data_IF_895372863907
#
_entry.id   IF_895372863907
#
_cell.length_a   1.000
_cell.length_b   1.000
_cell.length_c   1.000
_cell.angle_alpha   90.00
_cell.angle_beta   90.00
_cell.angle_gamma   90.00
#
_symmetry.space_group_name_H-M   'P 1'
#
loop_
_entity.id
_entity.type
_entity.pdbx_description
1 polymer ?
#
# COMPACT_ATOMS: atom_id res chain seq x y z
N UNK A 1 -7.60 -5.99 11.42
CA UNK A 1 -7.19 -4.12 11.74
C UNK A 1 -6.39 -3.87 12.91
N UNK A 2 -5.39 -2.79 12.83
CA UNK A 2 -5.17 -1.59 13.97
C UNK A 2 -5.95 -0.90 14.63
N UNK A 3 -6.63 -0.98 15.57
CA UNK A 3 -7.63 -0.12 15.73
C UNK A 3 -6.78 0.86 16.62
N UNK A 4 -7.29 2.17 16.34
CA UNK A 4 -6.10 3.57 16.64
C UNK A 4 -7.33 4.19 17.49
N UNK A 5 -8.53 3.81 18.23
CA UNK A 5 -9.24 4.56 19.16
C UNK A 5 -9.13 3.61 20.20
N UNK A 6 -9.32 4.89 21.42
CA UNK A 6 -9.87 4.87 22.45
C UNK A 6 -10.95 4.84 23.21
N UNK A 7 -11.83 5.17 22.20
CA UNK A 7 -13.27 5.46 22.46
C UNK A 7 -14.50 4.54 21.94
N UNK A 8 -15.42 4.21 22.34
CA UNK A 8 -16.48 3.46 22.32
C UNK A 8 -16.91 3.76 20.91
N UNK A 9 -17.13 5.26 20.95
CA UNK A 9 -18.37 6.08 19.89
C UNK A 9 -17.26 6.27 18.33
N UNK A 10 -16.19 6.47 18.69
CA UNK A 10 -15.46 6.72 17.63
C UNK A 10 -14.25 5.69 16.95
N UNK A 11 -14.11 5.02 15.83
CA UNK A 11 -13.77 4.09 15.07
C UNK A 11 -12.90 4.33 13.82
N UNK A 12 -11.23 4.03 14.78
CA UNK A 12 -10.57 4.00 13.78
C UNK A 12 -9.70 3.12 13.55
N UNK A 13 -9.12 2.70 12.14
CA UNK A 13 -8.64 1.50 12.02
C UNK A 13 -7.74 1.76 10.82
N UNK A 14 -6.45 0.81 10.76
CA UNK A 14 -5.45 0.10 9.47
C UNK A 14 -5.87 -1.22 9.39
N UNK A 15 -6.21 -1.51 8.43
CA UNK A 15 -6.58 -2.64 7.34
C UNK A 15 -5.11 -2.35 6.82
N UNK A 16 -4.05 -3.54 7.28
CA UNK A 16 -2.59 -4.09 7.12
C UNK A 16 -3.50 -5.42 5.63
N UNK A 17 -2.69 -4.99 4.81
CA UNK A 17 -3.02 -5.70 3.47
C UNK A 17 -1.68 -6.26 3.26
N UNK A 18 -0.83 -6.31 3.65
CA UNK A 18 0.31 -6.96 3.50
C UNK A 18 1.38 -6.78 4.63
N UNK A 19 2.23 -7.74 4.87
CA UNK A 19 3.51 -7.03 5.43
C UNK A 19 5.01 -7.98 5.54
N UNK A 20 6.04 -7.38 5.23
CA UNK A 20 7.09 -7.61 5.42
C UNK A 20 7.69 -8.13 6.85
N UNK A 21 8.11 -8.99 7.12
CA UNK A 21 8.87 -9.40 8.55
C UNK A 21 10.66 -9.52 8.23
N UNK A 22 10.83 -9.10 9.27
CA UNK A 22 12.27 -9.38 9.57
C UNK A 22 13.09 -10.64 9.30
N UNK A 23 12.83 -11.23 9.20
CA UNK A 23 12.79 -12.64 8.14
C UNK A 23 13.01 -12.82 7.03
N UNK A 24 12.74 -11.62 6.12
CA UNK A 24 12.00 -11.56 4.96
C UNK A 24 10.71 -11.75 4.53
N UNK A 25 10.23 -12.52 5.59
CA UNK A 25 9.37 -13.48 4.96
C UNK A 25 7.94 -12.05 4.54
N UNK A 26 7.47 -12.53 3.22
CA UNK A 26 5.85 -11.66 2.73
C UNK A 26 5.18 -12.32 3.24
N UNK A 27 3.87 -11.65 3.40
CA UNK A 27 2.47 -12.34 3.62
C UNK A 27 1.17 -11.36 2.70
N UNK A 28 0.67 -11.90 2.01
CA UNK A 28 0.17 -10.79 1.01
C UNK A 28 -1.59 -11.20 1.38
N UNK A 29 -2.86 -10.64 1.80
CA UNK A 29 -4.07 -10.96 2.54
C UNK A 29 -3.97 -10.21 3.70
N UNK A 30 -4.96 -9.54 4.25
CA UNK A 30 -5.24 -9.64 5.90
C UNK A 30 -5.09 -10.55 6.73
N UNK A 31 -5.77 -11.71 6.32
CA UNK A 31 -6.55 -13.02 7.22
C UNK A 31 -4.34 -13.92 6.78
N UNK A 32 -3.84 -13.61 5.95
CA UNK A 32 -2.72 -14.69 5.85
C UNK A 32 -1.38 -14.00 6.57
N UNK A 33 -1.39 -12.62 6.80
CA UNK A 33 -0.60 -11.66 7.78
C UNK A 33 -1.22 -11.65 9.21
N UNK A 34 -2.09 -11.80 9.38
CA UNK A 34 -2.79 -12.15 10.81
C UNK A 34 -2.61 -13.77 11.27
N UNK A 35 -2.65 -14.69 10.86
CA UNK A 35 -2.32 -16.27 10.64
C UNK A 35 -0.68 -16.13 10.97
N UNK A 36 -0.08 -15.75 10.11
CA UNK A 36 1.15 -15.93 10.24
C UNK A 36 1.79 -15.28 11.56
N UNK A 37 0.87 -14.05 12.20
CA UNK A 37 1.35 -13.22 12.99
C UNK A 37 1.02 -14.34 14.35
N UNK A 38 -0.19 -15.03 14.38
CA UNK A 38 -0.45 -16.05 15.50
C UNK A 38 -0.08 -16.89 15.58
N UNK A 39 0.10 -18.05 14.53
CA UNK A 39 0.61 -19.48 14.56
C UNK A 39 2.08 -19.40 14.43
N UNK A 40 2.67 -18.26 13.13
CA UNK A 40 3.95 -18.43 13.35
C UNK A 40 4.85 -17.70 13.84
N UNK A 41 4.83 -16.57 14.63
CA UNK A 41 5.31 -16.18 15.62
C UNK A 41 4.62 -16.24 16.93
N UNK A 42 4.16 -17.42 17.31
CA UNK A 42 3.26 -17.48 18.22
C UNK A 42 2.99 -16.49 19.41
N UNK A 43 2.00 -15.69 18.83
CA UNK A 43 1.64 -14.23 19.38
C UNK A 43 0.08 -14.94 19.96
N UNK A 44 -0.34 -15.20 21.37
CA UNK A 44 -1.67 -15.03 21.56
C UNK A 44 -2.49 -13.76 21.45
N UNK A 45 -3.78 -13.89 20.96
CA UNK A 45 -4.66 -12.91 20.81
C UNK A 45 -4.96 -12.54 21.74
N UNK A 46 -5.07 -13.61 23.15
CA UNK A 46 -5.02 -12.60 24.35
C UNK A 46 -3.96 -11.42 25.04
N UNK A 47 -3.27 -11.63 23.97
CA UNK A 47 -1.58 -10.73 25.03
C UNK A 47 -1.74 -9.64 23.87
N UNK A 48 -2.59 -9.63 22.34
CA UNK A 48 -2.27 -8.88 21.56
C UNK A 48 -2.30 -7.23 21.65
N UNK A 49 -3.17 -6.91 22.97
CA UNK A 49 -3.17 -6.01 23.86
C UNK A 49 -2.33 -5.22 24.06
N UNK A 50 -1.05 -4.53 23.80
CA UNK A 50 -0.28 -4.17 24.60
C UNK A 50 0.97 -4.77 24.05
N UNK A 51 1.26 -5.67 23.23
CA UNK A 51 2.15 -6.49 22.44
C UNK A 51 2.38 -5.40 21.23
N UNK A 52 2.02 -4.57 20.35
CA UNK A 52 1.77 -3.95 19.11
C UNK A 52 2.03 -2.59 19.90
N UNK A 53 3.14 -1.95 19.77
CA UNK A 53 3.87 -0.87 19.58
C UNK A 53 4.23 -0.26 18.26
N UNK A 54 3.52 1.09 17.96
CA UNK A 54 3.44 1.69 16.39
C UNK A 54 5.12 2.18 17.04
N UNK A 55 5.70 2.00 16.62
CA UNK A 55 6.92 3.05 16.59
C UNK A 55 7.33 3.56 15.56
N UNK A 56 7.97 4.93 15.97
CA UNK A 56 7.75 5.86 14.72
C UNK A 56 9.43 5.29 13.89
N UNK A 57 9.11 4.81 12.20
CA UNK A 57 10.08 4.40 11.77
C UNK A 57 11.20 5.39 11.61
N UNK A 58 12.14 4.59 12.84
CA UNK A 58 13.31 4.98 12.69
C UNK A 58 14.31 5.45 11.38
N UNK A 59 14.00 6.14 10.75
CA UNK A 59 15.09 6.53 9.96
C UNK A 59 14.89 5.79 8.51
N UNK A 60 14.85 6.40 7.43
CA UNK A 60 14.34 5.55 6.05
C UNK A 60 13.92 4.03 6.40
N UNK A 61 13.14 4.17 5.85
CA UNK A 61 12.19 2.70 5.22
C UNK A 61 12.91 2.55 3.90
N UNK A 62 14.45 2.35 3.49
CA UNK A 62 15.20 2.36 2.54
C UNK A 62 15.75 0.55 2.91
N UNK A 63 15.49 -0.22 1.78
CA UNK A 63 15.89 -1.26 1.83
C UNK A 63 17.39 -1.44 1.38
N UNK A 64 18.32 -0.78 2.14
CA UNK A 64 19.46 -0.39 1.63
C UNK A 64 19.74 1.27 0.89
N UNK A 65 20.22 0.99 0.19
CA UNK A 65 20.55 2.26 -1.15
C UNK A 65 18.75 2.66 -1.80
N UNK A 66 18.49 2.24 -1.75
CA UNK A 66 17.56 1.66 -3.18
C UNK A 66 15.96 2.33 -2.12
N UNK A 67 15.61 3.57 -2.81
CA UNK A 67 14.47 4.57 -2.53
C UNK A 67 13.12 3.66 -2.71
N UNK A 68 12.76 3.63 -1.48
CA UNK A 68 10.90 2.63 -1.72
C UNK A 68 10.07 3.42 -2.39
N UNK A 69 9.10 3.01 -3.31
CA UNK A 69 8.18 3.62 -3.66
C UNK A 69 7.12 3.87 -2.95
N UNK A 70 6.69 4.91 -2.60
CA UNK A 70 4.96 5.20 -2.19
C UNK A 70 3.45 5.21 -2.94
N UNK A 71 3.03 4.75 -3.10
CA UNK A 71 1.73 4.87 -4.23
C UNK A 71 0.71 5.14 -3.46
N UNK A 72 -0.29 5.88 -3.67
CA UNK A 72 -1.38 6.27 -2.70
C UNK A 72 -2.43 6.02 -3.87
N UNK A 73 -3.80 5.70 -3.38
CA UNK A 73 -4.92 5.49 -4.54
C UNK A 73 -6.09 5.45 -3.49
N UNK A 74 -7.16 5.65 -4.15
CA UNK A 74 -8.59 5.10 -3.89
C UNK A 74 -8.69 3.75 -3.31
N UNK A 75 -9.55 3.87 -2.17
CA UNK A 75 -9.83 2.13 -1.98
C UNK A 75 -10.00 1.35 -3.70
N UNK A 76 -10.51 0.49 -3.45
CA UNK A 76 -11.17 -0.65 -3.92
C UNK A 76 -12.05 -1.94 -3.53
N UNK A 77 -12.92 -2.14 -4.47
CA UNK A 77 -14.12 -2.80 -3.98
C UNK A 77 -15.21 -1.76 -3.00
N UNK A 78 -15.19 -0.51 -3.10
CA UNK A 78 -16.59 -0.16 -2.62
C UNK A 78 -17.69 0.04 -3.11
N UNK A 79 -18.72 -0.47 -2.86
CA UNK A 79 -20.05 -0.44 -3.62
C UNK A 79 -20.62 1.00 -3.65
N UNK A 80 -21.47 1.09 -4.18
CA UNK A 80 -22.22 2.59 -4.69
C UNK A 80 -23.00 3.28 -3.51
N UNK A 81 -23.44 2.38 -3.09
CA UNK A 81 -24.12 2.11 -1.69
C UNK A 81 -23.28 2.41 0.14
N UNK A 82 -22.24 2.92 -0.17
CA UNK A 82 -21.49 3.08 0.78
C UNK A 82 -21.35 4.61 0.69
N UNK A 83 -21.49 5.34 1.30
CA UNK A 83 -21.38 6.92 1.12
C UNK A 83 -20.56 7.25 0.40
N UNK A 84 -20.98 8.48 -0.57
CA UNK A 84 -19.88 8.80 -1.27
C UNK A 84 -18.51 9.50 -1.07
N UNK A 85 -18.53 9.71 -0.06
CA UNK A 85 -17.56 11.56 0.78
C UNK A 85 -16.32 10.45 0.29
N UNK A 86 -15.76 9.12 1.23
CA UNK A 86 -15.28 8.44 1.29
C UNK A 86 -14.30 7.97 -0.07
N UNK A 87 -15.44 7.50 -1.15
CA UNK A 87 -14.79 6.47 -2.50
C UNK A 87 -13.66 7.62 -2.99
N UNK A 88 -12.97 8.40 -3.60
CA UNK A 88 -12.38 9.70 -3.76
C UNK A 88 -11.20 9.89 -3.44
N UNK A 89 -11.16 9.50 -1.80
CA UNK A 89 -10.24 10.00 -1.21
C UNK A 89 -8.94 8.50 -0.85
N UNK A 90 -7.72 8.94 -0.98
CA UNK A 90 -6.59 7.94 -1.29
C UNK A 90 -6.76 7.62 -0.18
N UNK A 91 -7.35 6.61 0.30
CA UNK A 91 -6.65 6.12 1.42
C UNK A 91 -6.47 4.87 1.54
N UNK A 92 -5.84 4.43 0.49
CA UNK A 92 -4.70 3.49 0.38
C UNK A 92 -3.20 3.17 0.00
N UNK A 93 -2.73 2.47 0.63
CA UNK A 93 -1.21 3.18 0.82
C UNK A 93 -0.80 1.64 -0.12
N UNK A 94 0.31 1.65 -1.03
CA UNK A 94 1.49 0.42 -1.12
C UNK A 94 2.61 1.43 -1.27
N UNK A 95 3.30 0.31 -0.36
CA UNK A 95 4.77 0.53 -0.10
C UNK A 95 5.81 -0.28 -1.10
N UNK A 96 6.72 -0.41 -1.30
CA UNK A 96 8.03 -1.28 -2.22
C UNK A 96 8.60 -0.77 -2.99
N UNK A 97 10.16 -1.76 -3.06
CA UNK A 97 11.02 -1.38 -4.27
C UNK A 97 10.89 -2.03 -5.68
N UNK A 98 10.03 -2.95 -5.75
CA UNK A 98 9.58 -3.69 -6.95
C UNK A 98 7.84 -3.95 -6.62
N UNK A 99 7.35 -2.82 -6.82
CA UNK A 99 5.85 -2.62 -6.65
C UNK A 99 4.99 -4.23 -7.81
N UNK A 100 5.16 -4.13 -8.61
CA UNK A 100 5.06 -5.32 -9.99
C UNK A 100 5.09 -6.74 -9.28
N UNK A 101 5.82 -7.14 -9.02
CA UNK A 101 5.76 -8.15 -8.05
C UNK A 101 4.72 -8.34 -7.40
N UNK A 102 4.07 -7.45 -6.75
CA UNK A 102 2.77 -7.57 -5.26
C UNK A 102 1.82 -8.00 -6.47
N UNK A 103 0.81 -8.47 -5.55
CA UNK A 103 -0.65 -8.92 -5.87
C UNK A 103 -1.23 -7.64 -5.47
N UNK A 104 -1.67 -6.72 -6.47
CA UNK A 104 -2.61 -5.43 -5.80
C UNK A 104 -3.40 -5.24 -6.93
N UNK A 105 -4.54 -4.65 -7.30
CA UNK A 105 -5.86 -4.49 -8.09
C UNK A 105 -5.48 -3.00 -8.78
N UNK A 106 -5.88 -3.08 -9.72
CA UNK A 106 -5.72 -1.22 -10.61
C UNK A 106 -4.26 -0.87 -10.63
N UNK A 107 -3.33 -1.61 -10.53
CA UNK A 107 -2.14 -1.15 -11.16
C UNK A 107 -1.47 -0.02 -11.87
N UNK A 108 -2.59 -0.04 -13.43
CA UNK A 108 -2.40 1.14 -13.75
C UNK A 108 -3.44 2.48 -13.37
N UNK A 109 -3.98 2.60 -12.79
CA UNK A 109 -4.64 3.72 -11.98
C UNK A 109 -3.63 4.24 -11.13
N UNK A 110 -3.42 3.26 -10.17
CA UNK A 110 -2.01 3.46 -9.45
C UNK A 110 -0.85 4.56 -9.85
N UNK A 111 -0.45 3.98 -10.82
CA UNK A 111 0.69 4.01 -11.63
C UNK A 111 0.26 5.50 -12.28
N UNK A 112 -0.85 6.01 -12.68
CA UNK A 112 -1.24 7.00 -13.24
C UNK A 112 -1.49 8.37 -12.51
N UNK A 113 -2.16 7.65 -11.07
CA UNK A 113 -1.90 8.56 -9.79
C UNK A 113 -0.50 9.16 -9.30
N UNK A 114 -0.14 8.17 -9.35
CA UNK A 114 1.72 8.50 -8.80
C UNK A 114 2.28 9.74 -9.95
N UNK A 115 2.63 8.91 -11.20
CA UNK A 115 2.95 9.94 -12.50
C UNK A 115 2.50 11.70 -12.14
N UNK A 116 0.95 11.73 -11.72
CA UNK A 116 0.05 12.53 -11.98
C UNK A 116 0.82 13.75 -10.38
N UNK A 117 0.88 12.98 -9.28
CA UNK A 117 1.19 13.40 -7.75
C UNK A 117 2.97 13.77 -7.86
N UNK A 118 3.51 12.97 -8.21
CA UNK A 118 4.79 13.16 -8.36
C UNK A 118 5.00 14.31 -9.44
N UNK A 119 4.75 14.58 -10.14
CA UNK A 119 4.75 15.71 -11.42
C UNK A 119 6.20 15.02 -12.79
N UNK A 120 6.17 13.61 -12.69
CA UNK A 120 7.10 12.94 -13.32
C UNK A 120 7.09 13.37 -14.88
N UNK A 121 8.54 13.40 -15.59
CA UNK A 121 8.48 13.51 -16.58
C UNK A 121 8.51 12.24 -17.40
N UNK A 122 8.21 12.29 -18.82
CA UNK A 122 7.99 10.89 -19.43
C UNK A 122 8.90 9.59 -19.87
N UNK A 123 10.07 10.73 -19.50
CA UNK A 123 11.15 9.46 -19.17
C UNK A 123 11.04 8.64 -18.03
N UNK A 124 11.13 9.65 -16.70
CA UNK A 124 10.87 9.05 -15.44
C UNK A 124 9.39 8.28 -15.41
N UNK A 125 8.41 8.50 -15.80
CA UNK A 125 7.63 7.55 -16.08
C UNK A 125 7.51 6.51 -16.37
N UNK A 126 8.36 6.73 -17.91
CA UNK A 126 9.13 5.52 -18.37
C UNK A 126 9.85 4.26 -17.56
N UNK A 127 10.40 4.62 -16.66
CA UNK A 127 11.43 3.95 -15.81
C UNK A 127 10.31 2.86 -15.24
N UNK A 128 10.26 4.24 -14.12
CA UNK A 128 9.21 3.79 -12.92
C UNK A 128 8.31 2.63 -13.05
N UNK A 129 7.97 2.75 -14.59
CA UNK A 129 6.61 2.07 -14.77
C UNK A 129 7.00 0.25 -14.86
N UNK A 130 8.38 0.00 -14.81
CA UNK A 130 8.85 -1.11 -14.65
C UNK A 130 8.14 -1.61 -13.54
N UNK A 131 8.81 -1.10 -12.80
CA UNK A 131 9.04 -1.00 -10.89
C UNK A 131 7.44 -1.07 -10.33
N UNK A 132 6.33 -0.46 -10.99
CA UNK A 132 5.14 -0.43 -10.36
C UNK A 132 4.55 -1.68 -11.32
N UNK A 133 4.85 -1.70 -12.97
CA UNK A 133 3.76 -2.07 -13.63
C UNK A 133 4.26 -3.86 -14.04
N UNK A 134 5.61 -3.65 -14.45
CA UNK A 134 6.29 -4.98 -14.79
C UNK A 134 6.88 -4.67 -16.12
N UNK A 135 5.94 -3.68 -17.05
CA UNK A 135 6.75 -3.22 -17.97
C UNK A 135 6.10 -1.65 -18.24
N UNK A 136 6.93 -1.56 -19.62
CA UNK A 136 6.83 0.15 -20.15
C UNK A 136 5.46 -0.01 -21.50
N UNK A 137 4.30 0.81 -20.72
CA UNK A 137 3.97 0.48 -21.46
C UNK A 137 3.38 2.17 -22.36
N UNK A 138 4.07 2.50 -23.60
CA UNK A 138 4.18 3.52 -24.39
C UNK A 138 2.86 4.29 -24.25
N UNK A 139 1.85 3.53 -24.75
CA UNK A 139 0.21 4.19 -25.56
C UNK A 139 -0.58 4.53 -23.82
N UNK A 140 0.13 3.95 -22.47
CA UNK A 140 -0.95 4.59 -21.33
C UNK A 140 0.23 5.89 -20.81
N UNK A 141 1.85 5.66 -21.12
CA UNK A 141 2.24 6.90 -20.93
C UNK A 141 1.78 8.39 -21.56
N UNK A 142 1.41 7.83 -22.95
CA UNK A 142 1.06 8.57 -23.85
C UNK A 142 -0.14 9.40 -23.17
N UNK A 143 -1.02 8.66 -23.06
CA UNK A 143 -2.50 8.50 -22.82
C UNK A 143 -2.35 9.45 -21.60
N UNK A 144 -1.86 8.93 -20.48
CA UNK A 144 -1.33 10.26 -19.33
C UNK A 144 -1.52 11.76 -19.51
N UNK A 145 -0.68 11.57 -20.39
CA UNK A 145 0.02 13.31 -21.00
C UNK A 145 -0.69 13.61 -21.75
N UNK A 146 -1.12 13.01 -22.32
CA UNK A 146 -2.65 13.80 -23.53
C UNK A 146 -3.91 14.10 -22.18
N UNK A 147 -3.99 13.90 -21.38
CA UNK A 147 -5.14 14.15 -20.37
C UNK A 147 -4.99 15.01 -19.34
N UNK A 148 -3.43 15.52 -19.15
CA UNK A 148 -2.66 16.36 -18.45
C UNK A 148 -3.06 17.92 -19.25
#
# INVERSE_FOLDING_TARGET
DICLSDSVDLYYGILIRSAKFDDGTIKFGPNNVLKFILEDKRVDYSTLEGEFVLKEAVEDCRDGENKLIILHSTRVGLGRKQGDDFKDLQLRTIVGLLLSSYAYKEKEKVFRNYVVNENLSKEEAAKISIDILGYCSKSLIKNIYEAL
#
